data_IF_782960296043
#
_entry.id   IF_782960296043
#
_cell.length_a   1.000
_cell.length_b   1.000
_cell.length_c   1.000
_cell.angle_alpha   90.00
_cell.angle_beta   90.00
_cell.angle_gamma   90.00
#
_symmetry.space_group_name_H-M   'P 1'
#
loop_
_entity.id
_entity.type
_entity.pdbx_description
1 polymer ?
#
# COMPACT_ATOMS: atom_id res chain seq x y z
N UNK A 1 11.19 -19.72 -16.47
CA UNK A 1 10.08 -19.65 -17.22
C UNK A 1 10.27 -18.07 -17.63
N UNK A 2 10.13 -18.02 -19.29
CA UNK A 2 9.80 -16.55 -19.72
C UNK A 2 8.90 -16.68 -20.76
N UNK A 3 8.18 -15.35 -20.57
CA UNK A 3 6.90 -15.52 -22.23
C UNK A 3 7.88 -13.98 -22.75
N UNK A 4 8.35 -13.57 -23.15
CA UNK A 4 9.36 -12.93 -23.70
C UNK A 4 9.84 -12.62 -24.57
N UNK A 5 10.14 -14.23 -25.03
CA UNK A 5 11.31 -14.39 -26.02
C UNK A 5 10.55 -14.87 -27.27
N UNK A 6 9.53 -14.31 -27.92
CA UNK A 6 8.85 -14.82 -28.60
C UNK A 6 8.81 -15.98 -29.31
N UNK A 7 9.21 -17.30 -28.95
CA UNK A 7 9.45 -18.06 -28.66
C UNK A 7 8.14 -19.28 -28.83
N UNK A 8 7.31 -19.75 -29.66
CA UNK A 8 6.27 -20.44 -29.70
C UNK A 8 5.86 -21.22 -28.04
N UNK A 9 6.85 -22.36 -27.78
CA UNK A 9 7.19 -22.73 -27.02
C UNK A 9 7.36 -22.36 -25.33
N UNK A 10 7.52 -21.16 -25.46
CA UNK A 10 7.87 -20.21 -24.23
C UNK A 10 6.50 -19.98 -23.39
N UNK A 11 5.62 -19.63 -24.63
CA UNK A 11 4.49 -18.31 -24.29
C UNK A 11 3.87 -19.10 -23.41
N UNK A 12 3.55 -20.13 -22.82
CA UNK A 12 2.50 -21.06 -22.12
C UNK A 12 3.39 -21.13 -20.66
N UNK A 13 4.91 -20.77 -20.63
CA UNK A 13 5.64 -20.94 -19.73
C UNK A 13 5.09 -20.24 -17.80
N UNK A 14 4.29 -19.30 -18.41
CA UNK A 14 3.57 -18.25 -17.19
C UNK A 14 2.77 -19.15 -16.69
N UNK A 15 1.31 -19.47 -17.55
CA UNK A 15 0.13 -20.03 -17.64
C UNK A 15 0.30 -21.51 -16.62
N UNK A 16 1.04 -22.49 -17.22
CA UNK A 16 2.09 -23.44 -16.43
C UNK A 16 2.38 -23.21 -15.05
N UNK A 17 2.59 -22.42 -15.30
CA UNK A 17 3.19 -21.85 -13.33
C UNK A 17 2.41 -21.81 -12.92
N UNK A 18 1.80 -20.63 -13.51
CA UNK A 18 0.36 -21.03 -11.89
C UNK A 18 -0.54 -22.12 -11.62
N UNK A 19 -0.83 -23.01 -13.25
CA UNK A 19 -1.41 -23.95 -12.97
C UNK A 19 -0.90 -24.94 -11.67
N UNK A 20 0.80 -25.14 -12.10
CA UNK A 20 1.67 -26.13 -11.04
C UNK A 20 1.68 -25.21 -9.72
N UNK A 21 1.39 -24.39 -9.16
CA UNK A 21 1.25 -23.19 -7.75
C UNK A 21 -0.31 -23.99 -7.14
N UNK A 22 -1.36 -23.86 -7.96
CA UNK A 22 -2.58 -24.38 -8.03
C UNK A 22 -2.68 -26.23 -7.41
N UNK A 23 -1.89 -26.52 -8.37
CA UNK A 23 -1.73 -28.42 -8.51
C UNK A 23 -1.00 -28.89 -7.30
N UNK A 24 -0.05 -27.78 -6.74
CA UNK A 24 0.78 -28.40 -5.56
C UNK A 24 -0.17 -27.83 -4.34
N UNK A 25 -0.72 -26.87 -4.37
CA UNK A 25 -1.90 -26.44 -3.05
C UNK A 25 -2.77 -27.70 -2.79
N UNK A 26 -3.65 -28.09 -3.78
CA UNK A 26 -4.29 -29.07 -3.98
C UNK A 26 -3.86 -30.10 -3.88
N UNK A 27 -2.93 -31.02 -4.28
CA UNK A 27 -2.13 -32.29 -4.15
C UNK A 27 -1.29 -32.63 -3.54
N UNK A 28 -0.84 -31.29 -2.72
CA UNK A 28 0.23 -31.33 -1.42
C UNK A 28 -0.18 -30.65 -0.24
N UNK A 29 -0.97 -31.23 0.83
CA UNK A 29 -1.24 -29.99 1.75
C UNK A 29 -0.43 -29.88 2.83
N UNK A 30 0.15 -28.66 3.16
CA UNK A 30 1.43 -28.47 3.55
C UNK A 30 2.58 -27.95 2.80
N UNK A 31 2.12 -28.19 1.73
CA UNK A 31 3.72 -27.85 0.88
C UNK A 31 3.46 -26.37 0.86
N UNK A 32 4.69 -25.44 1.41
CA UNK A 32 4.85 -24.23 0.44
C UNK A 32 5.72 -23.89 -0.96
N UNK A 33 5.26 -23.15 -1.51
CA UNK A 33 6.27 -22.28 -2.64
C UNK A 33 6.59 -20.98 -2.50
N UNK A 34 7.85 -21.29 -3.14
CA UNK A 34 8.86 -20.03 -3.39
C UNK A 34 9.37 -19.90 -4.79
N UNK A 35 9.14 -18.62 -5.56
CA UNK A 35 8.95 -18.35 -6.66
C UNK A 35 9.78 -17.01 -6.94
N UNK A 36 10.76 -17.25 -7.85
CA UNK A 36 11.40 -16.21 -8.36
C UNK A 36 10.71 -15.76 -9.67
N UNK A 37 10.53 -14.08 -9.74
CA UNK A 37 9.23 -14.05 -10.54
C UNK A 37 9.79 -13.20 -11.54
N UNK A 38 11.45 -12.72 -11.73
CA UNK A 38 12.54 -12.11 -12.78
C UNK A 38 12.20 -12.46 -13.69
N UNK A 39 12.11 -14.27 -14.05
CA UNK A 39 12.70 -14.93 -15.33
C UNK A 39 11.29 -14.87 -16.31
N UNK A 40 10.38 -14.37 -15.59
CA UNK A 40 8.57 -14.29 -16.59
C UNK A 40 9.13 -13.43 -17.71
N UNK A 41 9.37 -11.89 -17.54
CA UNK A 41 9.80 -10.37 -17.75
C UNK A 41 11.06 -10.49 -18.76
N UNK A 42 12.08 -11.69 -18.91
CA UNK A 42 13.28 -11.63 -18.88
C UNK A 42 13.30 -11.53 -20.66
N UNK A 43 14.17 -10.00 -21.30
CA UNK A 43 14.48 -9.90 -22.47
C UNK A 43 13.51 -8.58 -23.16
N UNK A 44 13.25 -7.89 -21.47
CA UNK A 44 12.01 -6.86 -22.27
C UNK A 44 12.83 -5.45 -21.34
N UNK A 45 12.40 -4.47 -21.70
CA UNK A 45 12.91 -3.39 -20.71
C UNK A 45 12.28 -3.20 -19.35
N UNK A 46 13.16 -2.43 -18.78
CA UNK A 46 13.16 -2.11 -17.11
C UNK A 46 11.71 -1.67 -16.94
N UNK A 47 11.14 -1.09 -17.22
CA UNK A 47 9.35 -0.53 -17.64
C UNK A 47 8.46 -1.37 -17.36
N UNK A 48 8.46 -1.93 -18.75
CA UNK A 48 7.90 -3.08 -19.45
C UNK A 48 7.76 -4.48 -17.77
N UNK A 49 9.21 -4.73 -17.58
CA UNK A 49 9.30 -5.61 -16.58
C UNK A 49 8.36 -5.57 -15.15
N UNK A 50 8.47 -4.21 -15.13
CA UNK A 50 8.04 -3.65 -13.52
C UNK A 50 6.36 -4.07 -13.82
N UNK A 51 5.99 -3.19 -14.85
CA UNK A 51 4.31 -3.88 -15.13
C UNK A 51 4.06 -5.78 -14.84
N UNK A 52 4.77 -5.97 -15.79
CA UNK A 52 4.47 -7.64 -15.90
C UNK A 52 4.72 -8.61 -14.55
N UNK A 53 5.54 -7.70 -14.07
CA UNK A 53 6.16 -8.75 -12.50
C UNK A 53 5.45 -8.33 -11.47
N UNK A 54 4.65 -7.16 -11.65
CA UNK A 54 3.35 -7.32 -10.36
C UNK A 54 1.72 -7.44 -10.95
N UNK A 55 1.94 -7.90 -11.77
CA UNK A 55 0.38 -8.53 -12.46
C UNK A 55 0.93 -9.88 -12.50
N UNK A 56 1.90 -10.37 -12.67
CA UNK A 56 2.13 -12.05 -12.36
C UNK A 56 2.39 -12.07 -10.81
N UNK A 57 2.94 -11.80 -10.17
CA UNK A 57 2.94 -11.79 -8.93
C UNK A 57 1.46 -11.01 -8.20
N UNK A 58 0.68 -10.74 -8.72
CA UNK A 58 -1.27 -10.36 -7.92
C UNK A 58 -1.18 -12.51 -8.65
N UNK A 59 -1.42 -12.77 -9.73
CA UNK A 59 -1.75 -13.53 -10.02
C UNK A 59 -1.27 -15.19 -9.51
N UNK A 60 0.04 -14.96 -8.78
CA UNK A 60 0.86 -16.28 -8.47
C UNK A 60 0.08 -16.28 -7.40
N UNK A 61 0.36 -14.90 -6.23
CA UNK A 61 -0.42 -15.28 -5.15
C UNK A 61 -1.59 -15.71 -5.20
N UNK A 62 -2.76 -15.35 -5.94
CA UNK A 62 -4.19 -15.84 -5.94
C UNK A 62 -4.37 -17.27 -6.46
N UNK A 63 -2.51 -17.82 -7.38
CA UNK A 63 -2.85 -19.78 -7.26
C UNK A 63 -2.46 -20.07 -6.10
N UNK A 64 -2.30 -19.41 -4.95
CA UNK A 64 -1.59 -20.00 -3.47
C UNK A 64 0.19 -19.73 -3.40
N UNK A 65 0.43 -18.88 -4.55
CA UNK A 65 1.76 -18.65 -3.90
C UNK A 65 2.33 -18.18 -2.46
N UNK A 66 3.22 -18.85 -1.73
CA UNK A 66 3.53 -18.70 0.01
C UNK A 66 4.58 -16.99 -0.08
N UNK A 67 5.37 -17.47 -0.87
CA UNK A 67 7.14 -16.87 -1.07
C UNK A 67 7.16 -16.61 -2.29
N UNK A 68 7.87 -14.98 -2.35
CA UNK A 68 8.24 -15.06 -3.59
C UNK A 68 9.93 -14.18 -4.00
N UNK A 69 10.67 -14.34 -4.58
CA UNK A 69 12.24 -13.71 -4.55
C UNK A 69 11.64 -12.66 -5.87
N UNK A 70 11.84 -11.31 -5.23
CA UNK A 70 11.25 -9.82 -5.69
C UNK A 70 12.36 -8.97 -5.51
N UNK A 71 12.22 -7.81 -6.43
CA UNK A 71 12.95 -6.57 -5.64
C UNK A 71 11.74 -5.30 -5.34
N UNK A 72 11.28 -5.87 -4.38
CA UNK A 72 10.08 -5.10 -3.82
C UNK A 72 10.14 -3.45 -4.07
N UNK A 73 10.60 -2.94 -4.09
CA UNK A 73 10.89 -1.55 -4.71
C UNK A 73 10.52 -1.47 -6.10
N UNK A 74 10.30 -2.13 -6.80
CA UNK A 74 10.02 -2.86 -8.33
C UNK A 74 8.77 -2.89 -8.47
N UNK A 75 8.06 -3.72 -7.38
CA UNK A 75 6.87 -4.21 -7.47
C UNK A 75 5.82 -2.65 -8.10
N UNK A 76 4.82 -2.54 -8.36
CA UNK A 76 3.54 -1.45 -8.38
C UNK A 76 2.23 -2.32 -8.01
N UNK A 77 1.70 -1.73 -7.28
CA UNK A 77 0.25 -1.86 -6.84
C UNK A 77 -0.50 -1.83 -8.01
N UNK A 78 -1.56 -3.24 -7.98
CA UNK A 78 -2.34 -2.80 -9.76
C UNK A 78 -2.74 -1.97 -9.92
N UNK A 79 -3.40 -1.09 -8.54
CA UNK A 79 -4.37 -0.10 -9.34
C UNK A 79 -3.83 1.40 -9.58
N UNK A 80 -2.33 0.99 -9.49
CA UNK A 80 -1.38 2.21 -9.81
C UNK A 80 -0.94 1.92 -11.23
N UNK A 81 -1.35 0.45 -11.87
CA UNK A 81 -0.93 0.14 -13.52
C UNK A 81 -1.98 0.75 -13.97
N UNK A 82 -1.31 1.43 -14.97
CA UNK A 82 -2.72 1.77 -16.32
C UNK A 82 -3.63 0.98 -17.04
N UNK A 83 -5.20 0.39 -16.91
CA UNK A 83 -5.82 -0.73 -17.13
C UNK A 83 -5.33 -1.19 -18.31
N UNK A 84 -5.06 -0.57 -19.71
CA UNK A 84 -4.91 -1.06 -20.44
C UNK A 84 -3.37 -1.93 -20.86
N UNK A 85 -2.67 -1.52 -19.99
CA UNK A 85 -1.44 -1.87 -19.68
C UNK A 85 -1.76 -3.40 -18.65
N UNK A 86 -2.24 -2.93 -17.67
CA UNK A 86 -2.45 -4.26 -16.77
C UNK A 86 -3.39 -5.52 -17.45
N UNK A 87 -4.33 -4.71 -18.15
CA UNK A 87 -4.81 -6.05 -19.41
C UNK A 87 -4.16 -6.76 -20.53
N UNK A 88 -3.42 -5.39 -20.81
CA UNK A 88 -2.50 -6.39 -22.07
C UNK A 88 -1.42 -7.40 -21.40
N UNK A 89 -0.48 -7.40 -19.77
CA UNK A 89 0.14 -7.89 -19.19
C UNK A 89 -0.63 -9.21 -18.92
N UNK A 90 -2.10 -9.13 -18.52
CA UNK A 90 -2.70 -10.22 -17.92
C UNK A 90 -2.70 -10.83 -19.54
N UNK A 91 -3.03 -10.82 -20.30
CA UNK A 91 -3.56 -11.06 -21.65
C UNK A 91 -1.98 -12.45 -22.06
N UNK A 92 -0.66 -11.66 -22.29
CA UNK A 92 0.26 -12.03 -22.41
C UNK A 92 0.01 -13.47 -21.49
N UNK A 93 0.15 -13.11 -20.14
CA UNK A 93 0.32 -14.10 -18.31
C UNK A 93 -0.46 -15.12 -19.14
N UNK A 94 -1.43 -15.10 -19.55
CA UNK A 94 -2.50 -16.21 -19.75
C UNK A 94 -2.53 -16.63 -21.21
N UNK A 95 -1.86 -16.63 -21.97
CA UNK A 95 -1.95 -16.81 -23.33
C UNK A 95 -2.73 -16.32 -24.38
N UNK A 96 -3.80 -15.51 -23.87
CA UNK A 96 -4.90 -15.02 -24.50
C UNK A 96 -4.73 -14.54 -25.88
N UNK A 97 -4.89 -14.86 -26.85
CA UNK A 97 -5.20 -14.94 -27.90
C UNK A 97 -6.55 -14.32 -28.75
N UNK A 98 -6.80 -13.12 -29.54
CA UNK A 98 -7.72 -12.61 -30.60
C UNK A 98 -6.53 -13.25 -31.81
N UNK A 99 -7.97 -13.45 -32.52
CA UNK A 99 -7.48 -13.19 -34.49
C UNK A 99 -6.81 -11.97 -34.73
N UNK A 100 -6.69 -11.32 -34.28
CA UNK A 100 -6.42 -9.78 -34.18
C UNK A 100 -5.05 -9.27 -34.10
N UNK A 101 -4.43 -9.62 -32.94
CA UNK A 101 -3.22 -9.34 -32.65
C UNK A 101 -2.01 -10.56 -31.29
N UNK A 102 -0.89 -10.51 -31.67
CA UNK A 102 -0.32 -11.38 -30.84
C UNK A 102 0.10 -10.11 -29.35
N UNK A 103 -0.01 -11.10 -28.09
CA UNK A 103 -0.18 -10.35 -26.88
C UNK A 103 0.65 -10.24 -26.68
N UNK A 104 1.97 -10.72 -27.25
CA UNK A 104 3.35 -10.15 -26.65
C UNK A 104 3.94 -8.82 -27.76
N UNK A 105 3.48 -9.26 -28.90
CA UNK A 105 3.14 -7.64 -29.57
C UNK A 105 2.69 -6.43 -28.99
N UNK A 106 1.83 -6.66 -28.71
CA UNK A 106 0.49 -5.73 -27.98
C UNK A 106 1.26 -5.08 -26.82
N UNK A 107 1.43 -6.20 -26.12
CA UNK A 107 2.48 -5.62 -24.62
C UNK A 107 3.62 -4.89 -24.85
N UNK A 108 3.98 -5.19 -25.65
CA UNK A 108 5.97 -4.26 -26.25
C UNK A 108 5.24 -2.76 -26.68
N UNK A 109 3.93 -2.67 -27.69
CA UNK A 109 3.51 -1.53 -28.31
C UNK A 109 2.91 -0.96 -26.99
N UNK A 110 2.76 -1.02 -26.13
CA UNK A 110 1.85 -0.54 -24.99
C UNK A 110 2.92 -0.13 -23.64
N UNK A 111 4.11 -0.79 -23.78
CA UNK A 111 5.11 -0.76 -23.06
C UNK A 111 6.22 0.23 -23.62
N UNK A 112 6.32 0.03 -24.79
CA UNK A 112 7.60 1.21 -25.29
C UNK A 112 6.57 2.85 -24.80
N UNK A 113 5.36 3.08 -24.95
CA UNK A 113 4.68 3.98 -24.94
C UNK A 113 4.17 4.74 -23.67
N UNK A 114 5.19 4.10 -22.65
CA UNK A 114 4.90 4.54 -21.20
C UNK A 114 6.28 4.62 -20.30
N UNK A 115 7.44 4.54 -21.59
CA UNK A 115 8.69 4.35 -20.86
C UNK A 115 8.80 5.54 -20.17
N UNK A 116 8.38 6.96 -20.65
CA UNK A 116 7.92 8.10 -19.63
C UNK A 116 6.98 7.70 -18.37
N UNK A 117 7.33 7.78 -17.48
CA UNK A 117 6.63 7.89 -16.20
C UNK A 117 5.75 8.29 -16.93
N UNK A 118 4.35 8.15 -16.77
CA UNK A 118 3.26 9.09 -16.47
C UNK A 118 3.24 9.21 -14.69
N UNK A 119 4.12 10.27 -14.07
CA UNK A 119 3.77 10.79 -13.32
C UNK A 119 1.94 11.05 -13.73
N UNK A 120 0.89 10.52 -12.37
CA UNK A 120 -0.37 10.85 -12.58
C UNK A 120 -0.25 12.35 -12.69
N UNK A 121 -1.39 13.26 -13.80
CA UNK A 121 -1.87 14.23 -14.27
C UNK A 121 -1.23 15.19 -12.98
N UNK A 122 -0.52 16.35 -13.42
CA UNK A 122 0.23 17.03 -11.86
C UNK A 122 -0.31 17.35 -11.00
N UNK A 123 -0.03 16.50 -9.63
CA UNK A 123 -0.09 16.35 -8.64
C UNK A 123 -0.27 17.92 -7.92
N UNK A 124 -0.10 18.62 -8.56
CA UNK A 124 0.33 20.13 -8.65
C UNK A 124 -1.01 20.91 -8.19
N UNK A 125 -2.22 20.70 -9.31
CA UNK A 125 -3.36 21.57 -9.85
C UNK A 125 -5.19 20.88 -9.04
N UNK A 126 -4.32 19.67 -8.07
CA UNK A 126 -6.03 19.25 -7.65
C UNK A 126 -5.77 19.86 -5.68
N UNK A 127 -6.64 20.19 -5.36
CA UNK A 127 -7.23 20.91 -4.46
C UNK A 127 -6.38 20.04 -3.26
N UNK A 128 -6.14 20.64 -2.38
CA UNK A 128 -4.88 20.51 -1.54
C UNK A 128 -5.33 18.94 -0.43
N UNK A 129 -6.72 18.44 -0.07
CA UNK A 129 -7.79 17.74 0.65
C UNK A 129 -7.17 16.81 -0.44
N UNK A 130 -7.64 16.81 -1.85
CA UNK A 130 -7.29 15.73 -2.80
C UNK A 130 -5.65 14.65 -2.52
N UNK A 131 -4.92 15.92 -2.70
CA UNK A 131 -3.43 15.60 -2.67
C UNK A 131 -2.98 14.94 -1.46
N UNK A 132 -3.75 15.23 -0.26
CA UNK A 132 -3.23 15.07 0.94
C UNK A 132 -3.69 13.48 1.11
N UNK A 133 -5.28 13.05 0.56
CA UNK A 133 -6.04 12.35 0.50
C UNK A 133 -4.75 10.71 -0.42
N UNK A 134 -4.72 11.26 -1.89
CA UNK A 134 -3.66 10.82 -2.19
C UNK A 134 -2.26 10.06 -2.10
N UNK A 135 -1.68 11.15 -1.05
CA UNK A 135 -0.35 11.13 -0.47
C UNK A 135 -0.36 9.67 0.59
N UNK A 136 -1.49 9.99 1.36
CA UNK A 136 -1.60 8.43 2.31
C UNK A 136 -2.07 7.47 1.02
N UNK A 137 -2.81 7.31 0.08
CA UNK A 137 -2.78 6.08 -0.42
C UNK A 137 -1.70 5.86 -1.57
N UNK A 138 -0.73 6.62 -1.37
CA UNK A 138 0.78 6.40 -2.35
C UNK A 138 1.40 5.99 -1.33
N UNK A 139 1.67 6.08 0.12
CA UNK A 139 2.86 6.33 0.99
C UNK A 139 3.61 7.36 0.34
N UNK A 140 3.08 8.38 -0.50
CA UNK A 140 4.32 9.28 -0.49
C UNK A 140 4.56 10.50 0.39
N UNK A 141 5.80 11.01 0.83
CA UNK A 141 5.72 11.53 1.67
C UNK A 141 6.29 12.82 1.61
N UNK A 142 7.10 12.71 -0.11
CA UNK A 142 7.78 14.34 -0.95
C UNK A 142 6.60 15.50 -0.98
N UNK A 143 6.90 16.60 -0.05
CA UNK A 143 5.66 17.37 -0.39
C UNK A 143 4.35 17.45 0.45
N UNK A 144 4.75 16.30 1.37
CA UNK A 144 3.77 16.15 2.79
C UNK A 144 3.19 17.58 3.54
N UNK A 145 5.04 18.10 4.23
CA UNK A 145 4.05 19.11 4.99
C UNK A 145 3.79 20.91 4.83
N UNK A 146 4.42 20.58 2.98
CA UNK A 146 3.81 21.76 2.07
C UNK A 146 2.36 21.63 2.13
N UNK A 147 1.36 20.58 1.98
CA UNK A 147 -0.15 20.30 1.76
C UNK A 147 -0.35 20.12 3.10
N UNK A 148 0.14 19.81 4.01
CA UNK A 148 -0.30 19.93 5.24
C UNK A 148 -0.69 21.48 6.00
N UNK A 149 0.81 22.25 5.60
CA UNK A 149 0.74 23.55 5.63
C UNK A 149 -0.20 24.69 4.60
N UNK A 150 -0.81 24.02 3.98
CA UNK A 150 -1.92 24.78 2.83
C UNK A 150 -3.08 24.17 3.50
N UNK A 151 -3.43 22.91 3.65
CA UNK A 151 -4.58 22.79 4.40
C UNK A 151 -5.05 23.26 5.82
N UNK A 152 -4.08 23.64 6.41
CA UNK A 152 -4.03 24.45 7.96
C UNK A 152 -5.01 25.46 7.83
N UNK A 153 -4.27 26.16 6.90
CA UNK A 153 -5.22 27.24 6.57
C UNK A 153 -6.90 27.76 6.10
N UNK A 154 -7.15 26.20 5.84
CA UNK A 154 -9.14 26.35 5.86
C UNK A 154 -9.52 25.31 6.73
N UNK A 155 -8.65 24.26 7.42
CA UNK A 155 -9.21 22.79 7.97
C UNK A 155 -8.55 23.53 9.41
N UNK A 156 -8.99 22.72 10.87
CA UNK A 156 -8.41 22.70 11.86
C UNK A 156 -7.83 21.04 11.62
N UNK A 157 -6.56 20.79 12.17
CA UNK A 157 -5.71 19.92 12.27
C UNK A 157 -6.62 18.92 12.61
N UNK A 158 -7.12 18.33 13.79
CA UNK A 158 -8.28 17.50 13.71
C UNK A 158 -9.30 16.91 12.15
N UNK A 159 -9.21 18.09 12.06
CA UNK A 159 -10.43 18.03 10.57
C UNK A 159 -9.55 17.06 9.32
N UNK A 160 -8.31 17.46 9.38
CA UNK A 160 -7.28 17.23 8.18
C UNK A 160 -7.39 15.96 8.53
N UNK A 161 -7.25 15.20 10.14
CA UNK A 161 -6.59 13.66 9.94
C UNK A 161 -8.15 13.47 10.09
N UNK A 162 -8.97 13.96 10.74
CA UNK A 162 -10.48 12.73 10.83
C UNK A 162 -10.88 12.30 9.46
N UNK A 163 -11.29 13.71 8.62
CA UNK A 163 -11.96 13.48 7.24
C UNK A 163 -11.20 13.89 5.71
N UNK A 164 -9.82 13.72 5.86
CA UNK A 164 -9.03 13.70 4.77
C UNK A 164 -8.29 12.38 4.99
N UNK A 165 -7.34 12.20 6.12
CA UNK A 165 -5.93 11.37 6.15
C UNK A 165 -6.71 10.12 6.22
N UNK A 166 -7.67 9.87 7.32
CA UNK A 166 -7.88 8.35 7.54
C UNK A 166 -9.28 8.24 6.46
N UNK A 167 -9.45 9.20 5.44
CA UNK A 167 -10.56 8.91 4.40
C UNK A 167 -9.37 7.97 3.20
N UNK A 168 -7.82 8.39 3.29
CA UNK A 168 -6.92 7.71 2.60
C UNK A 168 -7.02 6.35 2.87
N UNK A 169 -6.63 6.40 4.21
CA UNK A 169 -6.17 4.65 5.00
C UNK A 169 -7.41 4.35 4.50
N UNK A 170 -9.01 4.54 4.62
CA UNK A 170 -9.86 4.00 4.64
C UNK A 170 -9.90 2.62 2.90
N UNK A 171 -9.32 3.71 1.92
CA UNK A 171 -9.48 3.28 0.54
C UNK A 171 -7.93 2.29 0.63
N UNK A 172 -6.91 2.62 1.55
CA UNK A 172 -5.53 1.71 1.61
C UNK A 172 -5.96 0.47 2.12
N UNK A 173 -7.25 0.51 3.23
CA UNK A 173 -7.62 -0.94 3.25
C UNK A 173 -8.90 -1.71 2.66
N UNK A 174 -9.51 -0.63 1.56
CA UNK A 174 -10.35 -1.74 0.66
C UNK A 174 -9.24 -2.46 -0.47
N UNK A 175 -8.32 -1.30 -0.71
CA UNK A 175 -7.83 -1.62 -1.67
C UNK A 175 -6.71 -3.44 -1.14
N UNK A 176 -6.47 -3.30 -0.02
CA UNK A 176 -5.89 -4.25 0.67
C UNK A 176 -6.48 -5.62 0.64
N UNK A 177 -7.63 -5.61 1.09
CA UNK A 177 -8.63 -6.68 1.60
C UNK A 177 -9.14 -7.34 -0.04
N UNK A 178 -9.39 -6.33 -1.19
CA UNK A 178 -9.13 -6.65 -2.68
C UNK A 178 -8.37 -7.15 -3.27
N UNK A 179 -6.94 -7.41 -2.43
CA UNK A 179 -5.51 -8.60 -3.01
C UNK A 179 -4.98 -7.15 -4.30
N UNK A 180 -5.26 -5.80 -3.91
CA UNK A 180 -5.09 -4.97 -5.34
C UNK A 180 -4.11 -4.02 -4.65
N UNK A 181 -3.39 -4.06 -3.06
CA UNK A 181 -2.25 -3.77 -2.83
C UNK A 181 -1.82 -4.60 -1.96
N UNK A 182 -0.32 -4.24 -1.63
CA UNK A 182 0.73 -5.22 -0.58
C UNK A 182 0.86 -5.06 0.73
N UNK A 183 0.79 -6.03 2.04
CA UNK A 183 1.45 -5.15 3.07
C UNK A 183 2.47 -4.13 3.16
N UNK A 184 3.75 -4.29 2.15
CA UNK A 184 4.74 -3.29 2.40
C UNK A 184 3.99 -1.92 1.61
N UNK A 185 3.19 -1.80 1.07
CA UNK A 185 2.84 -0.52 0.35
C UNK A 185 2.07 0.07 1.56
N UNK A 186 0.81 -0.90 2.08
CA UNK A 186 0.05 -0.32 3.39
C UNK A 186 0.75 0.00 4.56
N UNK A 187 1.90 -0.94 4.89
CA UNK A 187 2.84 -0.10 6.01
C UNK A 187 3.56 1.29 5.07
N UNK A 188 3.60 1.30 4.39
CA UNK A 188 4.10 2.69 3.29
C UNK A 188 3.51 3.81 3.94
N UNK A 189 1.84 3.93 3.25
CA UNK A 189 0.65 4.38 3.62
C UNK A 189 1.03 4.78 5.08
N UNK A 190 0.81 4.00 6.10
CA UNK A 190 0.79 3.77 7.52
C UNK A 190 1.86 4.84 7.92
N UNK A 191 3.20 4.90 7.50
CA UNK A 191 3.76 5.47 7.68
C UNK A 191 4.11 7.34 7.34
N UNK A 192 3.42 7.02 5.93
CA UNK A 192 2.73 8.53 5.55
C UNK A 192 1.89 9.43 6.80
N UNK A 193 0.65 8.51 7.46
CA UNK A 193 0.02 8.89 8.13
C UNK A 193 0.29 9.37 9.44
N UNK A 194 1.65 8.21 9.61
CA UNK A 194 1.97 8.70 11.11
C UNK A 194 2.93 10.30 11.04
N UNK A 195 3.68 10.13 9.83
CA UNK A 195 4.36 11.75 9.72
C UNK A 195 3.03 12.72 9.68
N UNK A 196 2.53 12.92 8.91
CA UNK A 196 1.29 13.73 8.93
C UNK A 196 0.44 13.62 9.99
N UNK A 197 0.64 13.28 10.79
CA UNK A 197 -0.30 13.00 12.25
C UNK A 197 1.14 13.94 13.44
N UNK A 198 2.24 13.33 13.32
CA UNK A 198 3.43 14.26 13.79
C UNK A 198 3.45 15.53 13.69
N UNK A 199 3.20 15.86 12.45
CA UNK A 199 3.50 17.30 11.71
C UNK A 199 2.12 17.90 12.14
N UNK A 200 1.43 17.46 12.54
CA UNK A 200 -0.15 18.46 12.76
C UNK A 200 -0.26 18.28 14.28
N UNK A 201 -0.27 17.82 14.94
CA UNK A 201 0.21 17.61 16.45
C UNK A 201 0.39 18.78 17.20
N UNK A 202 1.51 19.17 17.03
CA UNK A 202 2.04 20.40 17.25
C UNK A 202 1.05 21.75 17.72
N UNK A 203 0.29 21.56 16.19
CA UNK A 203 -0.76 22.94 15.70
C UNK A 203 -2.09 22.43 16.53
N UNK A 204 -2.25 21.85 17.09
CA UNK A 204 -3.66 22.04 17.98
C UNK A 204 -3.80 22.54 19.10
N UNK A 205 -4.52 23.24 18.92
CA UNK A 205 -5.05 24.44 20.63
C UNK A 205 -4.90 23.12 21.90
N UNK A 206 -4.30 23.13 22.47
CA UNK A 206 -4.18 23.18 23.80
C UNK A 206 -4.73 24.07 24.53
N UNK A 207 -6.26 23.55 25.52
CA UNK A 207 -6.69 24.22 26.39
C UNK A 207 -5.87 24.05 27.90
N UNK A 208 -5.39 25.07 27.86
CA UNK A 208 -5.08 25.12 29.52
C UNK A 208 -6.41 25.38 30.73
N UNK A 209 -6.24 24.60 31.32
CA UNK A 209 -7.71 24.54 32.49
C UNK A 209 -7.29 23.50 33.96
N UNK A 210 -8.02 23.52 35.01
CA UNK A 210 -8.47 22.49 36.22
C UNK A 210 -8.26 21.28 35.42
N UNK A 211 -7.63 20.05 35.41
CA UNK A 211 -7.57 18.86 35.13
C UNK A 211 -9.20 17.90 35.67
N UNK A 212 -10.07 17.80 34.26
CA UNK A 212 -11.15 17.22 34.35
C UNK A 212 -11.15 16.00 35.03
N UNK A 213 -10.20 15.52 35.39
CA UNK A 213 -9.87 14.05 35.54
C UNK A 213 -8.57 13.09 34.91
N UNK A 214 -7.93 12.00 35.65
CA UNK A 214 -6.90 11.31 34.81
C UNK A 214 -7.41 10.07 34.40
N UNK A 215 -6.71 10.06 33.60
CA UNK A 215 -6.72 9.07 32.34
C UNK A 215 -5.58 8.23 31.89
N UNK A 216 -5.34 7.20 32.38
CA UNK A 216 -4.13 6.19 31.62
C UNK A 216 -4.32 5.45 30.09
N UNK A 217 -3.72 5.34 29.21
CA UNK A 217 -3.84 4.97 27.80
C UNK A 217 -2.63 3.96 27.74
N UNK A 218 -2.92 2.78 27.37
CA UNK A 218 -1.83 1.59 26.83
C UNK A 218 -2.50 0.78 25.89
N UNK A 219 -1.83 0.68 24.49
CA UNK A 219 -1.97 -0.90 24.19
C UNK A 219 -1.86 -2.46 24.54
N UNK A 220 -2.21 -3.20 24.81
CA UNK A 220 -2.20 -4.43 25.73
C UNK A 220 -1.04 -5.17 24.90
N UNK A 221 -0.06 -6.08 25.88
CA UNK A 221 0.83 -6.72 25.24
C UNK A 221 0.74 -7.41 23.66
N UNK A 222 1.23 -7.39 22.74
CA UNK A 222 1.65 -7.96 21.66
C UNK A 222 0.43 -7.11 20.87
N UNK A 223 -0.15 -5.55 20.98
CA UNK A 223 -0.90 -5.11 20.07
C UNK A 223 0.44 -3.65 19.71
N UNK A 224 0.56 -2.92 18.64
CA UNK A 224 1.67 -2.08 18.06
C UNK A 224 0.82 -0.97 17.45
N UNK A 225 -0.62 -1.04 17.56
CA UNK A 225 -1.64 0.67 16.98
C UNK A 225 -1.17 1.51 18.08
N UNK A 226 -0.57 2.12 17.29
CA UNK A 226 0.12 3.40 17.97
C UNK A 226 -0.73 5.10 17.57
N UNK A 227 -1.42 4.84 16.57
CA UNK A 227 -2.08 5.91 15.50
C UNK A 227 -2.79 6.22 16.28
N UNK A 228 -3.98 5.97 16.60
CA UNK A 228 -5.35 6.06 16.86
C UNK A 228 -5.37 6.30 18.63
N UNK A 229 -4.66 5.58 19.79
CA UNK A 229 -4.03 5.53 20.79
C UNK A 229 -3.50 7.25 20.91
N UNK A 230 -2.83 7.50 20.38
CA UNK A 230 -1.87 9.17 20.57
C UNK A 230 -3.05 10.30 20.07
N UNK A 231 -3.54 9.84 18.58
CA UNK A 231 -4.94 10.85 18.54
C UNK A 231 -5.97 10.56 19.78
N UNK A 232 -6.18 10.04 20.70
CA UNK A 232 -7.24 9.57 21.79
C UNK A 232 -6.65 10.58 23.18
N UNK A 233 -5.30 10.38 23.20
CA UNK A 233 -3.70 11.05 24.06
C UNK A 233 -4.07 12.39 24.03
N UNK A 234 -3.78 13.32 22.22
CA UNK A 234 -3.76 14.46 22.36
C UNK A 234 -5.32 14.99 22.26
N UNK A 235 -6.45 14.34 22.08
CA UNK A 235 -7.48 14.75 21.61
C UNK A 235 -8.11 15.29 23.65
N UNK A 236 -8.07 13.89 24.51
CA UNK A 236 -7.86 14.19 25.98
C UNK A 236 -7.14 15.31 26.49
N UNK A 237 -5.73 15.18 25.73
CA UNK A 237 -5.13 15.88 26.61
C UNK A 237 -5.78 17.71 26.11
N UNK A 238 -6.29 17.90 25.06
CA UNK A 238 -6.87 18.91 24.42
C UNK A 238 -8.42 19.21 25.40
N UNK A 239 -8.58 18.47 25.37
CA UNK A 239 -10.07 18.63 26.65
C UNK A 239 -10.08 19.05 27.82
N UNK A 240 -8.50 19.07 28.35
CA UNK A 240 -8.23 18.98 29.72
C UNK A 240 -8.43 17.96 30.93
N UNK A 241 -8.06 17.15 30.03
CA UNK A 241 -7.87 15.65 31.02
C UNK A 241 -6.29 15.51 31.40
N UNK A 242 -5.77 14.96 32.19
CA UNK A 242 -4.46 14.56 32.49
C UNK A 242 -4.14 12.73 31.85
N UNK A 243 -3.53 13.16 30.82
CA UNK A 243 -3.24 11.78 30.41
C UNK A 243 -2.08 11.30 30.66
N UNK A 244 -1.86 9.86 31.15
CA UNK A 244 -0.66 9.19 31.26
C UNK A 244 -0.55 8.15 30.04
N UNK A 245 0.10 8.36 29.49
CA UNK A 245 0.15 7.27 28.05
C UNK A 245 1.39 6.50 28.52
N UNK A 246 1.29 5.28 28.81
CA UNK A 246 2.35 4.02 28.59
C UNK A 246 2.75 3.87 27.25
N UNK A 247 2.53 4.26 26.35
CA UNK A 247 2.60 3.20 25.12
C UNK A 247 2.50 2.20 24.57
N UNK A 248 2.76 1.05 24.09
CA UNK A 248 2.32 0.12 22.91
C UNK A 248 2.85 -0.79 23.99
N UNK A 249 2.54 -1.90 23.67
CA UNK A 249 2.40 -3.28 23.79
C UNK A 249 2.87 -3.57 25.84
N UNK A 250 1.90 -3.04 26.36
CA UNK A 250 2.13 -3.28 27.85
C UNK A 250 1.27 -4.13 28.08
N UNK A 251 2.38 -4.84 29.37
CA UNK A 251 1.60 -5.95 30.74
C UNK A 251 0.84 -5.25 31.33
N UNK A 252 -0.30 -6.65 31.45
CA UNK A 252 -1.08 -5.96 32.17
C UNK A 252 -0.43 -5.50 33.63
N UNK A 253 0.18 -5.86 34.50
CA UNK A 253 0.90 -5.60 35.78
C UNK A 253 1.34 -4.46 35.28
N UNK A 254 2.24 -3.82 34.02
CA UNK A 254 2.46 -1.83 34.11
C UNK A 254 0.91 -1.17 34.26
N UNK A 255 0.00 -1.51 33.11
CA UNK A 255 -1.07 -0.93 33.47
C UNK A 255 -1.87 -0.44 34.72
N UNK A 256 -1.86 -1.81 35.31
CA UNK A 256 -2.25 -1.74 37.26
C UNK A 256 -1.54 -0.79 37.83
N UNK A 257 -0.32 -0.78 38.11
CA UNK A 257 1.20 -0.08 38.60
C UNK A 257 0.37 0.76 38.29
N UNK A 258 0.57 2.34 37.04
CA UNK A 258 -0.13 2.60 36.95
C UNK A 258 -1.41 3.76 37.24
N UNK A 259 -2.35 3.05 37.88
CA UNK A 259 -3.67 3.40 38.21
C UNK A 259 -3.61 3.32 39.69
N UNK A 260 -2.75 2.65 40.35
CA UNK A 260 -2.51 3.03 41.41
C UNK A 260 -1.91 4.19 42.19
#
# INVERSE_FOLDING_TARGET
FTICTGMEADRRLAVETLEALRLIKERLPGAHTLLGLSNVSFGINPGARQVLNSVFLHYAREAGLDAAIVHAAKILPLYRIDERQREAARRLIFDRRDEVEDPLAEYMKLSEKASTPRRAPSVKEAPVEERLKRRIIDGDRVGLEDDLTEATKKHSPLDIIDNILLGGMKVVGELFGAGQTQLPFVLQSAETMKAAVAYLEPLMERREGESKGKVILATVQGDVHDIGKNLVDILLSNHGYRVVNLGIRQPMSAILEAWE
#
